data_IF_897265694908
#
_entry.id   IF_897265694908
#
_cell.length_a   1.000
_cell.length_b   1.000
_cell.length_c   1.000
_cell.angle_alpha   90.00
_cell.angle_beta   90.00
_cell.angle_gamma   90.00
#
_symmetry.space_group_name_H-M   'P 1'
#
loop_
_entity.id
_entity.type
_entity.pdbx_description
1 polymer ?
#
# COMPACT_ATOMS: atom_id res chain seq x y z
N UNK A 1 -1.74 1.41 15.94
CA UNK A 1 -2.95 1.11 14.94
C UNK A 1 -2.75 -0.60 14.79
N UNK A 2 -4.05 -0.92 14.82
CA UNK A 2 -4.27 -2.68 14.35
C UNK A 2 -4.20 -3.00 13.06
N UNK A 3 -4.33 -3.92 12.33
CA UNK A 3 -4.37 -4.65 10.89
C UNK A 3 -6.02 -4.54 10.68
N UNK A 4 -6.51 -4.98 12.15
CA UNK A 4 -8.37 -4.42 11.64
C UNK A 4 -8.71 -3.33 11.40
N UNK A 5 -7.69 -2.37 12.06
CA UNK A 5 -8.16 -1.04 12.39
C UNK A 5 -7.92 -0.45 10.81
N UNK A 6 -6.65 -0.73 9.99
CA UNK A 6 -6.37 0.36 8.43
C UNK A 6 -7.62 -0.85 7.74
N UNK A 7 -7.85 -1.94 7.87
CA UNK A 7 -8.45 -3.01 7.07
C UNK A 7 -9.93 -2.25 6.85
N UNK A 8 -10.68 -1.84 8.38
CA UNK A 8 -11.75 -1.11 8.33
C UNK A 8 -11.30 0.54 7.39
N UNK A 9 -10.51 0.99 7.74
CA UNK A 9 -10.47 2.39 6.83
C UNK A 9 -10.26 2.15 5.34
N UNK A 10 -9.63 0.98 4.82
CA UNK A 10 -9.76 0.91 3.28
C UNK A 10 -11.22 -0.08 3.17
N UNK A 11 -11.64 -0.16 3.88
CA UNK A 11 -13.24 -0.99 3.40
C UNK A 11 -13.90 0.21 3.30
N UNK A 12 -13.86 0.92 4.52
CA UNK A 12 -14.90 2.35 4.44
C UNK A 12 -14.93 3.32 2.73
N UNK A 13 -13.53 3.62 2.71
CA UNK A 13 -13.18 3.62 1.16
C UNK A 13 -13.91 3.11 -0.03
N UNK A 14 -13.35 1.82 0.01
CA UNK A 14 -14.28 0.62 -1.49
C UNK A 14 -15.22 0.99 -1.31
N UNK A 15 -15.81 0.93 -0.35
CA UNK A 15 -17.75 1.17 -0.22
C UNK A 15 -18.25 2.15 -0.88
N UNK A 16 -17.32 3.09 -0.52
CA UNK A 16 -17.86 4.56 -0.85
C UNK A 16 -17.31 4.45 -2.53
N UNK A 17 -16.75 3.94 -2.86
CA UNK A 17 -16.81 3.84 -4.53
C UNK A 17 -16.83 2.33 -5.34
N UNK A 18 -18.18 2.61 -5.60
CA UNK A 18 -18.62 0.99 -6.14
C UNK A 18 -18.31 0.24 -7.44
N UNK A 19 -17.37 0.90 -8.24
CA UNK A 19 -16.83 0.54 -9.63
C UNK A 19 -15.06 0.31 -9.04
N UNK A 20 -14.92 -0.11 -7.83
CA UNK A 20 -12.95 -0.21 -7.65
C UNK A 20 -12.79 -1.27 -7.77
N UNK A 21 -13.43 -2.31 -7.59
CA UNK A 21 -13.36 -4.00 -8.07
C UNK A 21 -12.68 -4.71 -8.99
N UNK A 22 -12.50 -3.73 -9.68
CA UNK A 22 -12.05 -3.65 -10.99
C UNK A 22 -11.16 -2.79 -11.86
N UNK A 23 -10.51 -2.09 -11.14
CA UNK A 23 -9.39 -0.64 -11.52
C UNK A 23 -8.01 -1.01 -12.02
N UNK A 24 -7.91 -0.58 -13.29
CA UNK A 24 -6.43 -0.98 -14.42
C UNK A 24 -6.52 -2.34 -14.52
N UNK A 25 -7.93 -3.20 -14.25
CA UNK A 25 -8.11 -5.30 -14.49
C UNK A 25 -6.88 -5.58 -13.31
N UNK A 26 -7.06 -4.84 -12.07
CA UNK A 26 -6.55 -5.59 -10.91
C UNK A 26 -7.74 -5.91 -10.29
N UNK A 27 -7.72 -7.42 -9.55
CA UNK A 27 -8.76 -8.15 -8.73
C UNK A 27 -8.25 -7.62 -7.14
N UNK A 28 -8.89 -6.22 -7.04
CA UNK A 28 -8.49 -5.83 -5.36
C UNK A 28 -9.09 -7.33 -4.38
N UNK A 29 -9.82 -8.09 -4.56
CA UNK A 29 -10.21 -9.16 -3.70
C UNK A 29 -8.85 -10.30 -3.61
N UNK A 30 -8.06 -10.45 -4.63
CA UNK A 30 -7.11 -10.98 -4.29
C UNK A 30 -5.58 -10.10 -4.19
N UNK A 31 -5.39 -9.02 -4.37
CA UNK A 31 -4.53 -8.22 -4.28
C UNK A 31 -4.41 -7.18 -2.19
N UNK A 32 -5.79 -6.90 -2.22
CA UNK A 32 -5.43 -7.02 -0.63
C UNK A 32 -5.08 -8.39 0.28
N UNK A 33 -4.09 -7.79 1.05
CA UNK A 33 -3.84 -8.48 2.02
C UNK A 33 -3.98 -8.28 3.11
N UNK A 34 -4.00 -8.81 4.26
CA UNK A 34 -3.54 -9.02 5.74
C UNK A 34 -2.36 -7.57 6.32
N UNK A 35 -3.19 -6.40 6.56
CA UNK A 35 -2.44 -5.57 6.73
C UNK A 35 -1.49 -5.98 7.75
N UNK A 36 0.62 -5.97 7.07
CA UNK A 36 1.48 -6.41 7.60
C UNK A 36 2.48 -4.80 7.79
N UNK A 37 3.00 -5.10 9.49
CA UNK A 37 3.79 -4.12 9.39
C UNK A 37 5.28 -4.69 8.73
N UNK A 38 5.86 -3.51 7.96
CA UNK A 38 7.04 -4.24 7.37
C UNK A 38 8.11 -2.96 7.05
N UNK A 39 9.47 -2.93 6.85
CA UNK A 39 10.44 -2.16 7.00
C UNK A 39 10.44 -1.53 5.75
N UNK A 40 10.14 -0.04 5.25
CA UNK A 40 10.87 0.68 3.69
C UNK A 40 11.68 1.45 4.12
N UNK A 41 12.75 1.48 2.98
CA UNK A 41 13.36 2.47 2.46
C UNK A 41 13.16 3.60 1.92
N UNK A 42 13.64 4.96 1.85
CA UNK A 42 13.14 5.78 1.57
C UNK A 42 13.92 5.90 0.18
N UNK A 43 13.59 5.95 -1.17
CA UNK A 43 13.84 6.33 -2.49
C UNK A 43 14.62 7.18 -2.71
N UNK A 44 15.33 7.96 -1.79
CA UNK A 44 16.02 9.06 -1.65
C UNK A 44 17.33 8.85 -0.61
N UNK A 45 16.79 8.72 0.53
CA UNK A 45 18.02 7.97 1.54
C UNK A 45 18.04 6.66 2.01
N UNK A 46 18.79 5.77 1.62
CA UNK A 46 18.61 3.94 1.85
C UNK A 46 18.74 4.09 3.40
N UNK A 47 19.47 5.04 3.94
CA UNK A 47 19.63 4.79 5.64
C UNK A 47 18.77 5.41 6.38
N UNK A 48 17.26 5.94 5.81
CA UNK A 48 16.18 6.17 6.31
C UNK A 48 15.04 5.27 6.47
N UNK A 49 14.40 4.36 7.18
CA UNK A 49 13.47 3.26 7.23
C UNK A 49 12.86 3.65 8.20
N UNK A 50 11.49 3.15 7.78
CA UNK A 50 10.14 3.66 8.20
C UNK A 50 9.65 1.90 8.41
N UNK A 51 9.26 2.12 9.06
CA UNK A 51 7.89 0.69 9.49
C UNK A 51 6.50 1.23 9.35
N UNK A 52 5.89 0.50 8.31
CA UNK A 52 4.77 1.28 7.53
C UNK A 52 4.11 -0.23 7.10
N UNK A 53 2.89 0.11 7.02
CA UNK A 53 1.78 -1.08 7.07
C UNK A 53 1.39 -1.31 5.23
N UNK A 54 1.64 -2.60 5.36
CA UNK A 54 1.67 -3.19 3.37
C UNK A 54 0.32 -3.87 3.58
N UNK A 55 -0.92 -3.23 2.70
CA UNK A 55 -2.18 -3.28 2.83
C UNK A 55 -2.78 -3.79 1.40
N UNK A 56 -1.57 -3.85 0.05
CA UNK A 56 -1.95 -4.31 -0.96
C UNK A 56 -0.89 -4.84 -1.83
N UNK A 57 -0.62 -5.63 -2.39
CA UNK A 57 0.19 -6.12 -3.35
C UNK A 57 -0.44 -6.41 -4.73
N UNK A 58 0.31 -5.80 -5.80
CA UNK A 58 -0.06 -5.89 -7.18
C UNK A 58 -0.26 -7.30 -8.13
N UNK A 59 0.96 -7.96 -7.49
CA UNK A 59 1.14 -8.95 -7.92
C UNK A 59 1.88 -10.29 -6.73
N UNK A 60 1.76 -11.66 -7.06
CA UNK A 60 1.48 -12.01 -5.47
C UNK A 60 3.12 -12.95 -5.91
N UNK A 61 3.65 -12.30 -6.58
CA UNK A 61 5.41 -12.37 -6.93
C UNK A 61 6.25 -11.41 -6.00
N UNK A 62 5.71 -10.35 -5.95
CA UNK A 62 6.42 -8.85 -5.02
C UNK A 62 6.60 -8.04 -5.68
N UNK A 63 6.96 -8.44 -7.09
CA UNK A 63 7.60 -7.56 -8.00
C UNK A 63 6.89 -6.31 -8.55
N UNK A 64 5.67 -6.21 -8.59
CA UNK A 64 4.21 -5.21 -8.92
C UNK A 64 4.84 -4.06 -7.67
N UNK A 65 3.47 -3.28 -8.12
CA UNK A 65 3.85 -2.10 -7.21
C UNK A 65 3.01 -2.78 -5.35
N UNK A 66 3.27 -1.88 -4.49
CA UNK A 66 2.66 -2.00 -3.21
C UNK A 66 2.07 -0.98 -2.44
N UNK A 67 1.02 -0.99 -1.99
CA UNK A 67 0.28 0.27 -1.25
C UNK A 67 0.24 0.10 0.19
N UNK A 68 1.11 0.85 1.05
CA UNK A 68 1.17 1.17 2.28
C UNK A 68 0.25 1.95 3.32
N UNK A 69 0.48 1.76 4.48
CA UNK A 69 -0.38 2.81 5.22
C UNK A 69 0.56 3.64 6.27
N UNK A 70 0.48 4.47 6.61
CA UNK A 70 1.89 5.26 7.49
C UNK A 70 0.41 5.77 8.55
N UNK A 71 1.01 5.02 9.83
CA UNK A 71 0.19 5.32 10.93
C UNK A 71 0.46 6.85 11.63
N UNK A 72 1.37 7.20 11.64
CA UNK A 72 1.77 8.60 12.22
C UNK A 72 0.94 9.77 11.47
N UNK A 73 1.35 9.28 9.87
CA UNK A 73 0.83 10.70 8.68
C UNK A 73 -0.95 10.23 8.56
N UNK A 74 -1.68 8.65 8.64
CA UNK A 74 -2.50 8.58 8.70
C UNK A 74 -2.63 8.60 7.38
N UNK A 75 -1.48 8.26 6.05
CA UNK A 75 -1.83 8.25 5.14
C UNK A 75 -1.27 7.05 4.06
N UNK A 76 -1.90 7.02 3.06
CA UNK A 76 -1.45 5.69 2.07
C UNK A 76 -0.43 6.29 1.12
N UNK A 77 0.23 5.40 0.71
CA UNK A 77 1.97 5.72 -0.18
C UNK A 77 1.76 4.67 -1.32
N UNK A 78 2.54 4.99 -1.78
CA UNK A 78 2.95 3.76 -2.64
C UNK A 78 4.96 3.70 -2.37
N UNK A 79 4.62 1.83 -2.68
CA UNK A 79 5.91 1.12 -2.87
C UNK A 79 6.40 0.36 -3.70
N UNK A 80 8.15 -0.34 -4.25
CA UNK A 80 8.18 -1.04 -5.25
C UNK A 80 9.26 -2.06 -4.67
N UNK A 81 8.98 -3.13 -4.70
CA UNK A 81 10.25 -4.05 -4.50
C UNK A 81 11.58 -3.77 -5.37
N UNK A 82 12.74 -3.57 -4.70
CA UNK A 82 13.78 -3.59 -5.34
C UNK A 82 14.21 -4.50 -6.20
N UNK A 83 15.27 -4.69 -7.04
CA UNK A 83 16.19 -5.97 -7.15
C UNK A 83 16.87 -6.77 -6.00
N UNK A 84 17.10 -6.67 -5.08
CA UNK A 84 18.10 -6.81 -3.73
C UNK A 84 16.68 -7.24 -2.54
N UNK A 85 15.19 -7.31 -3.21
CA UNK A 85 14.38 -7.86 -1.79
C UNK A 85 13.99 -6.82 -1.06
N UNK A 86 14.04 -5.43 -1.19
CA UNK A 86 14.17 -4.27 -0.10
C UNK A 86 12.87 -3.68 -0.84
N UNK A 87 12.06 -3.54 0.15
CA UNK A 87 10.73 -2.03 -0.15
C UNK A 87 11.49 -1.20 -0.14
N UNK A 88 11.01 -0.10 -1.32
CA UNK A 88 11.48 1.34 -1.21
C UNK A 88 10.12 2.12 -1.60
N UNK A 89 9.93 2.99 -0.16
CA UNK A 89 8.80 3.91 -0.45
C UNK A 89 9.50 5.00 -1.69
N UNK A 90 8.01 4.98 -2.21
CA UNK A 90 8.25 5.94 -3.95
C UNK A 90 7.46 7.52 -3.21
N UNK A 91 6.55 7.53 -2.47
CA UNK A 91 6.02 8.41 -2.36
C UNK A 91 4.60 8.65 -1.82
N UNK A 92 3.95 9.14 -0.49
CA UNK A 92 2.54 9.37 0.02
C UNK A 92 1.43 9.87 -1.36
N UNK A 93 1.07 9.41 -0.93
CA UNK A 93 -0.27 9.97 -2.21
C UNK A 93 -1.70 10.26 -1.56
N UNK A 94 -1.93 10.17 0.02
CA UNK A 94 -3.23 10.74 0.70
C UNK A 94 -3.70 9.08 0.71
N UNK A 95 -5.17 9.31 0.15
CA UNK A 95 -6.35 8.42 0.90
C UNK A 95 -5.91 6.73 -0.37
N UNK A 96 -6.19 5.96 0.68
CA UNK A 96 -6.03 4.72 -0.24
C UNK A 96 -6.94 4.67 -1.63
N UNK A 97 -7.64 5.20 -2.30
CA UNK A 97 -7.92 4.76 -3.80
C UNK A 97 -7.26 5.97 -4.56
N UNK A 98 -6.82 7.23 -3.92
CA UNK A 98 -5.85 8.24 -4.33
C UNK A 98 -4.33 7.43 -4.70
N UNK A 99 -4.62 6.75 -3.85
CA UNK A 99 -2.55 5.77 -3.97
C UNK A 99 -2.87 4.42 -4.91
N UNK A 100 -4.56 3.81 -5.28
CA UNK A 100 -4.76 3.07 -6.54
C UNK A 100 -4.75 3.82 -7.78
N UNK A 101 -5.13 4.82 -7.74
CA UNK A 101 -5.56 5.27 -8.79
C UNK A 101 -3.94 5.99 -9.58
N UNK A 102 -3.07 6.16 -8.48
CA UNK A 102 -1.68 6.23 -8.98
C UNK A 102 -0.55 5.39 -9.23
N UNK A 103 -0.85 4.05 -9.42
CA UNK A 103 -0.41 2.84 -9.36
C UNK A 103 -0.75 2.83 -11.55
#
# INVERSE_FOLDING_TARGET
MTAEDIRDIINCEIIAEPDINNVFGLDLTKCLIEPTKQKYKNANDSTDVYELWTVLEETEDGNGYKIYFDEETKMFGLAINSDKDELIDIGIYGTFLQTLYSM
#
